data_IF_863452766147
#
_entry.id   IF_863452766147
#
_cell.length_a   1.000
_cell.length_b   1.000
_cell.length_c   1.000
_cell.angle_alpha   90.00
_cell.angle_beta   90.00
_cell.angle_gamma   90.00
#
_symmetry.space_group_name_H-M   'P 1'
#
loop_
_entity.id
_entity.type
_entity.pdbx_description
1 polymer ?
#
# COMPACT_ATOMS: atom_id res chain seq x y z
N UNK A 1 -14.00 13.47 22.94
CA UNK A 1 -14.32 12.99 22.65
C UNK A 1 -14.42 11.97 23.19
N UNK A 2 -15.52 11.36 23.83
CA UNK A 2 -15.85 9.54 24.65
C UNK A 2 -14.77 8.71 23.93
N UNK A 3 -13.44 8.25 24.51
CA UNK A 3 -12.66 7.48 24.40
C UNK A 3 -13.19 5.99 24.68
N UNK A 4 -14.09 5.59 24.21
CA UNK A 4 -14.70 4.02 24.25
C UNK A 4 -13.42 3.05 24.27
N UNK A 5 -13.43 2.13 24.97
CA UNK A 5 -12.04 1.22 25.02
C UNK A 5 -12.44 0.46 24.02
N UNK A 6 -11.35 0.04 22.63
CA UNK A 6 -11.60 -1.21 22.27
C UNK A 6 -11.67 -2.27 22.44
N UNK A 7 -12.75 -3.22 21.96
CA UNK A 7 -12.91 -4.71 22.52
C UNK A 7 -11.16 -5.13 22.11
N UNK A 8 -11.26 -6.45 22.86
CA UNK A 8 -10.22 -7.73 22.33
C UNK A 8 -10.26 -7.69 20.26
N UNK A 9 -11.57 -8.49 20.20
CA UNK A 9 -12.14 -8.51 18.70
C UNK A 9 -12.13 -7.07 18.09
N UNK A 10 -12.18 -5.81 18.05
CA UNK A 10 -11.69 -5.45 17.29
C UNK A 10 -10.38 -4.59 16.71
N UNK A 11 -9.93 -4.72 17.99
CA UNK A 11 -8.31 -4.99 17.89
C UNK A 11 -7.78 -6.03 17.14
N UNK A 12 -8.20 -7.81 17.02
CA UNK A 12 -7.63 -8.76 16.30
C UNK A 12 -7.65 -8.70 14.81
N UNK A 13 -9.31 -8.02 14.80
CA UNK A 13 -9.52 -7.55 13.09
C UNK A 13 -9.14 -6.87 12.45
N UNK A 14 -8.34 -5.49 13.19
CA UNK A 14 -7.18 -4.41 12.75
C UNK A 14 -6.19 -4.99 12.90
N UNK A 15 -5.68 -6.18 13.50
CA UNK A 15 -3.99 -6.68 13.56
C UNK A 15 -4.24 -7.13 12.41
N UNK A 16 -5.49 -8.19 12.11
CA UNK A 16 -5.50 -9.33 10.74
C UNK A 16 -5.29 -8.10 9.65
N UNK A 17 -5.76 -7.28 8.87
CA UNK A 17 -5.88 -6.51 8.19
C UNK A 17 -4.34 -5.91 7.65
N UNK A 18 -3.79 -5.00 9.14
CA UNK A 18 -2.50 -4.77 9.18
C UNK A 18 -1.66 -5.41 8.82
N UNK A 19 -1.43 -6.54 9.63
CA UNK A 19 -0.60 -7.58 9.62
C UNK A 19 -0.18 -8.64 8.42
N UNK A 20 -1.47 -8.97 7.17
CA UNK A 20 -1.69 -9.20 6.36
C UNK A 20 -0.93 -8.60 5.09
N UNK A 21 -1.09 -6.69 4.96
CA UNK A 21 -0.20 -6.20 4.47
C UNK A 21 1.40 -6.03 4.92
N UNK A 22 1.47 -6.00 6.15
CA UNK A 22 2.68 -5.77 7.10
C UNK A 22 3.91 -7.09 6.13
N UNK A 23 3.41 -8.47 6.33
CA UNK A 23 4.08 -9.50 6.06
C UNK A 23 4.39 -9.78 4.83
N UNK A 24 3.56 -9.20 3.74
CA UNK A 24 4.24 -9.29 2.31
C UNK A 24 5.14 -8.48 2.31
N UNK A 25 5.71 -7.43 3.03
CA UNK A 25 6.47 -6.67 2.77
C UNK A 25 8.12 -7.29 3.71
N UNK A 26 7.54 -7.71 5.23
CA UNK A 26 8.85 -8.25 6.09
C UNK A 26 8.73 -9.63 5.54
N UNK A 27 8.07 -10.37 4.46
CA UNK A 27 9.12 -11.43 3.96
C UNK A 27 10.41 -10.95 2.89
N UNK A 28 10.13 -10.16 2.25
CA UNK A 28 11.25 -8.99 1.28
C UNK A 28 12.30 -8.66 1.98
N UNK A 29 11.92 -8.25 3.14
CA UNK A 29 12.90 -7.49 4.10
C UNK A 29 14.67 -8.57 3.99
N UNK A 30 15.56 -7.27 4.43
CA UNK A 30 16.48 -8.04 4.80
C UNK A 30 16.68 -8.92 5.53
N UNK A 31 17.34 -10.00 6.20
CA UNK A 31 17.34 -10.67 6.93
C UNK A 31 18.19 -9.57 8.81
N UNK A 32 17.61 -9.61 9.78
CA UNK A 32 17.79 -8.64 10.74
C UNK A 32 17.32 -7.40 10.75
N UNK A 33 16.09 -7.05 9.68
CA UNK A 33 15.30 -6.03 9.67
C UNK A 33 14.27 -5.80 10.86
N UNK A 34 14.18 -4.41 11.85
CA UNK A 34 13.36 -4.15 12.30
C UNK A 34 12.07 -4.41 12.26
N UNK A 35 11.04 -4.34 13.39
CA UNK A 35 9.73 -4.22 12.65
C UNK A 35 9.23 -2.82 12.25
N UNK A 36 10.11 -1.47 12.96
CA UNK A 36 10.32 0.25 12.46
C UNK A 36 10.87 -0.01 11.07
N UNK A 37 11.80 -0.81 10.77
CA UNK A 37 12.20 -0.85 9.37
C UNK A 37 10.73 -0.82 8.30
N UNK A 38 10.46 -2.36 8.76
CA UNK A 38 9.34 -2.67 8.29
C UNK A 38 7.93 -1.95 7.69
N UNK A 39 7.80 -1.02 8.82
CA UNK A 39 6.91 -0.31 8.18
C UNK A 39 7.24 1.20 7.91
N UNK A 40 8.35 1.63 8.22
CA UNK A 40 8.75 2.46 7.29
C UNK A 40 9.18 2.02 6.08
N UNK A 41 9.73 1.37 5.42
CA UNK A 41 9.37 0.49 3.85
C UNK A 41 8.00 0.62 3.57
N UNK A 42 7.33 -0.35 4.22
CA UNK A 42 5.85 -0.20 4.04
C UNK A 42 5.22 1.27 3.50
N UNK A 43 5.08 1.98 4.25
CA UNK A 43 4.80 3.44 4.02
C UNK A 43 5.41 3.96 2.48
N UNK A 44 6.87 3.63 1.90
CA UNK A 44 7.26 3.93 1.07
C UNK A 44 6.75 3.22 -0.06
N UNK A 45 6.41 1.97 0.07
CA UNK A 45 5.78 1.03 -0.96
C UNK A 45 4.01 1.91 -1.15
N UNK A 46 4.13 1.99 -0.05
CA UNK A 46 2.16 2.71 -0.03
C UNK A 46 1.83 3.35 -1.12
N UNK A 47 2.91 4.62 -0.86
CA UNK A 47 3.26 5.89 -1.66
C UNK A 47 3.42 5.18 -3.02
N UNK A 48 4.45 4.29 -3.37
CA UNK A 48 4.74 3.53 -4.79
C UNK A 48 3.46 3.57 -5.62
N UNK A 49 2.59 2.60 -4.79
CA UNK A 49 1.36 1.68 -4.78
C UNK A 49 0.09 2.83 -5.52
N UNK A 50 0.17 4.04 -4.72
CA UNK A 50 -0.81 4.47 -4.78
C UNK A 50 -0.50 5.53 -6.47
N UNK A 51 0.43 5.41 -6.16
CA UNK A 51 0.91 6.17 -7.54
C UNK A 51 0.63 5.66 -8.89
N UNK A 52 1.30 4.10 -8.54
CA UNK A 52 1.15 3.05 -9.75
C UNK A 52 -0.56 2.90 -10.17
N UNK A 53 -1.32 3.30 -9.21
CA UNK A 53 -2.88 3.19 -9.12
C UNK A 53 -3.27 4.29 -9.89
N UNK A 54 -2.83 5.62 -9.51
CA UNK A 54 -2.78 6.90 -10.40
C UNK A 54 -2.63 6.81 -11.38
N UNK A 55 -1.37 6.27 -12.48
CA UNK A 55 -1.01 6.26 -13.43
C UNK A 55 -1.77 5.37 -14.66
N UNK A 56 -2.22 4.01 -13.75
CA UNK A 56 -3.31 3.25 -14.45
C UNK A 56 -4.52 3.99 -14.73
N UNK A 57 -5.36 4.36 -13.62
CA UNK A 57 -5.88 5.06 -14.09
C UNK A 57 -5.98 6.33 -15.60
N UNK A 58 -5.21 6.84 -14.94
CA UNK A 58 -4.88 8.19 -15.82
C UNK A 58 -5.01 7.01 -17.42
N UNK A 59 -3.85 6.09 -17.61
CA UNK A 59 -3.59 5.25 -19.05
C UNK A 59 -4.94 4.56 -19.39
N UNK A 60 -5.99 4.13 -18.35
CA UNK A 60 -6.91 4.02 -18.93
C UNK A 60 -8.14 4.98 -19.25
N UNK A 61 -7.86 5.89 -18.99
CA UNK A 61 -8.65 7.07 -19.11
C UNK A 61 -8.15 7.55 -20.57
N UNK A 62 -6.90 8.06 -20.78
CA UNK A 62 -6.45 8.32 -21.71
C UNK A 62 -6.45 7.57 -22.98
N UNK A 63 -6.25 5.85 -22.78
CA UNK A 63 -7.12 4.68 -23.98
C UNK A 63 -8.24 5.38 -24.06
N UNK A 64 -9.40 5.38 -23.14
CA UNK A 64 -10.75 5.76 -23.49
C UNK A 64 -10.97 7.23 -24.40
N UNK A 65 -10.25 8.12 -23.99
CA UNK A 65 -10.69 9.27 -25.02
C UNK A 65 -9.49 9.36 -25.94
N UNK A 66 -9.19 8.58 -26.51
CA UNK A 66 -8.49 8.10 -27.72
C UNK A 66 -7.18 9.07 -27.82
N UNK A 67 -6.46 9.86 -26.48
CA UNK A 67 -5.15 10.06 -26.64
C UNK A 67 -3.87 9.33 -26.70
N UNK A 68 -4.15 8.91 -28.23
CA UNK A 68 -2.34 7.99 -28.43
C UNK A 68 -1.52 9.00 -28.29
N UNK A 69 -0.68 8.55 -27.58
CA UNK A 69 1.19 8.73 -27.63
C UNK A 69 1.36 8.42 -28.79
N UNK A 70 1.23 8.74 -30.37
CA UNK A 70 2.41 8.29 -31.44
C UNK A 70 4.14 8.89 -31.11
N UNK A 71 4.17 7.48 -30.40
CA UNK A 71 5.84 7.91 -30.47
C UNK A 71 6.69 8.16 -29.41
N UNK A 72 7.59 7.18 -29.12
CA UNK A 72 9.21 6.97 -28.91
C UNK A 72 9.21 6.08 -28.81
N UNK A 73 10.50 6.03 -30.29
CA UNK A 73 11.67 4.19 -29.88
C UNK A 73 12.33 4.06 -28.80
#
# INVERSE_FOLDING_TARGET
MKMTPLSPEEVSAAADLFFESFNIIDQRMPKGSSVEDTIKVMEQVNKVASKLRGDKEKEERDMRLGFWKEGTF
#
